data_IF_900390179958
#
_entry.id   IF_900390179958
#
_cell.length_a   1.000
_cell.length_b   1.000
_cell.length_c   1.000
_cell.angle_alpha   90.00
_cell.angle_beta   90.00
_cell.angle_gamma   90.00
#
_symmetry.space_group_name_H-M   'P 1'
#
loop_
_entity.id
_entity.type
_entity.pdbx_description
1 polymer ?
#
# COMPACT_ATOMS: atom_id res chain seq x y z
N UNK A 1 35.94 49.28 71.38
CA UNK A 1 36.16 48.46 72.32
C UNK A 1 36.38 47.13 71.51
N UNK A 2 37.20 46.53 72.03
CA UNK A 2 37.17 45.06 71.39
C UNK A 2 38.34 44.67 70.01
N UNK A 3 39.01 44.68 70.08
CA UNK A 3 39.94 43.46 69.51
C UNK A 3 40.29 42.52 69.65
N UNK A 4 40.96 41.20 69.43
CA UNK A 4 40.62 40.39 68.14
C UNK A 4 40.12 38.88 67.91
N UNK A 5 40.22 38.20 66.76
CA UNK A 5 40.47 37.05 66.14
C UNK A 5 40.85 36.22 65.31
N UNK A 6 42.15 36.21 65.25
CA UNK A 6 43.19 35.59 64.26
C UNK A 6 42.47 34.32 63.80
N UNK A 7 42.40 33.23 63.34
CA UNK A 7 42.95 32.30 63.20
C UNK A 7 42.95 31.38 61.74
N UNK A 8 43.98 30.50 62.05
CA UNK A 8 45.07 30.69 61.01
C UNK A 8 44.79 29.12 59.54
N UNK A 9 44.85 30.03 58.54
CA UNK A 9 44.78 29.00 57.61
C UNK A 9 46.01 27.78 57.56
N UNK A 10 45.31 26.54 57.48
CA UNK A 10 46.57 25.76 57.45
C UNK A 10 46.45 24.93 56.21
N UNK A 11 47.58 25.22 55.09
CA UNK A 11 48.05 24.41 54.16
C UNK A 11 47.86 22.99 53.80
N UNK A 12 46.68 22.51 53.28
CA UNK A 12 46.75 21.08 52.72
C UNK A 12 46.13 21.41 51.19
N UNK A 13 46.26 20.40 49.81
CA UNK A 13 47.25 20.20 49.80
C UNK A 13 47.37 19.92 48.29
N UNK A 14 47.86 20.01 46.83
CA UNK A 14 47.64 20.23 45.37
C UNK A 14 46.85 18.87 45.14
N UNK A 15 45.89 18.41 45.04
CA UNK A 15 45.53 17.17 44.42
C UNK A 15 45.56 17.55 42.80
N UNK A 16 46.02 16.80 42.53
CA UNK A 16 47.29 16.79 40.65
C UNK A 16 45.55 16.79 39.72
N UNK A 17 46.06 17.67 38.58
CA UNK A 17 44.75 17.84 37.55
C UNK A 17 44.75 16.83 36.89
N UNK A 18 45.72 15.74 37.51
CA UNK A 18 45.87 14.24 36.87
C UNK A 18 44.34 13.26 37.05
N UNK A 19 44.13 13.62 37.92
CA UNK A 19 43.30 12.24 38.56
C UNK A 19 41.54 12.95 37.92
N UNK A 20 41.47 14.03 37.61
CA UNK A 20 40.16 14.84 37.21
C UNK A 20 39.97 14.11 35.70
N UNK A 21 40.65 14.07 34.68
CA UNK A 21 40.93 13.62 33.87
C UNK A 21 40.89 11.96 33.50
N UNK A 22 40.84 11.20 34.50
CA UNK A 22 40.65 9.80 34.30
C UNK A 22 39.24 9.72 35.00
N UNK A 23 38.81 10.22 35.28
CA UNK A 23 37.36 10.39 35.81
C UNK A 23 36.52 10.82 34.67
N UNK A 24 36.80 11.79 33.83
CA UNK A 24 36.02 12.25 32.49
C UNK A 24 35.81 11.41 31.70
N UNK A 25 37.56 10.96 30.91
CA UNK A 25 37.19 9.64 30.15
C UNK A 25 36.61 8.44 30.66
N UNK A 26 36.49 8.12 31.81
CA UNK A 26 35.46 6.68 32.12
C UNK A 26 33.96 7.25 32.15
N UNK A 27 33.62 8.78 32.48
CA UNK A 27 32.19 8.79 31.88
C UNK A 27 31.60 9.02 31.29
N UNK A 28 32.87 9.22 29.71
CA UNK A 28 32.25 9.09 28.30
C UNK A 28 32.12 7.69 27.48
N UNK A 29 32.77 6.65 28.37
CA UNK A 29 32.44 5.61 27.91
C UNK A 29 31.20 5.35 28.18
N UNK A 30 29.89 5.78 29.08
CA UNK A 30 29.04 4.89 30.13
C UNK A 30 27.80 5.93 29.23
N UNK A 31 28.03 6.64 28.52
CA UNK A 31 26.66 7.32 27.92
C UNK A 31 26.58 6.02 26.62
N UNK A 32 25.52 5.56 26.76
CA UNK A 32 25.25 5.01 25.27
C UNK A 32 25.05 5.75 24.25
N UNK A 33 26.16 5.44 23.48
CA UNK A 33 26.09 6.19 22.22
C UNK A 33 25.20 6.06 21.59
N UNK A 34 24.30 6.86 21.08
CA UNK A 34 23.68 6.65 19.67
C UNK A 34 24.07 5.69 18.92
N UNK A 35 23.40 4.32 19.16
CA UNK A 35 23.82 3.34 18.07
C UNK A 35 24.13 3.99 16.75
N UNK A 36 24.25 4.71 16.21
CA UNK A 36 24.55 5.34 14.58
C UNK A 36 24.10 3.66 14.12
N UNK A 37 23.65 3.32 13.76
CA UNK A 37 23.76 2.11 12.92
C UNK A 37 24.46 2.36 11.40
N UNK A 38 25.42 1.21 11.48
CA UNK A 38 26.24 1.62 10.44
C UNK A 38 25.41 1.25 9.30
N UNK A 39 25.70 2.19 8.44
CA UNK A 39 24.47 1.64 6.91
C UNK A 39 24.98 1.22 5.83
N UNK A 40 24.20 0.15 5.44
CA UNK A 40 23.95 -0.28 4.65
C UNK A 40 25.49 0.11 3.64
N UNK A 41 26.92 -1.03 3.07
CA UNK A 41 27.86 -0.50 2.64
C UNK A 41 27.23 -0.60 1.08
N UNK A 42 27.85 -0.07 -0.01
CA UNK A 42 27.54 -0.58 -1.27
C UNK A 42 27.99 -1.61 -1.88
N UNK A 43 28.80 -2.05 -0.62
CA UNK A 43 29.27 -4.20 -1.46
C UNK A 43 28.09 -4.93 -0.61
N UNK A 44 28.03 -4.40 0.75
CA UNK A 44 26.87 -4.81 1.02
C UNK A 44 25.35 -5.22 0.86
N UNK A 45 24.88 -3.66 -0.12
CA UNK A 45 23.75 -3.26 -0.45
C UNK A 45 23.52 -4.48 -1.87
N UNK A 46 24.92 -4.60 -2.59
CA UNK A 46 24.71 -5.54 -3.58
C UNK A 46 24.47 -6.76 -3.32
N UNK A 47 25.61 -7.68 -2.39
CA UNK A 47 24.62 -8.65 -1.61
C UNK A 47 24.12 -9.03 -1.16
N UNK A 48 23.21 -8.13 -0.39
CA UNK A 48 21.54 -8.12 0.10
C UNK A 48 20.43 -8.55 -0.87
N UNK A 49 20.88 -7.48 -2.09
CA UNK A 49 20.18 -7.36 -3.54
C UNK A 49 20.42 -8.64 -4.15
N UNK A 50 21.29 -9.23 -3.72
CA UNK A 50 21.68 -10.90 -4.84
C UNK A 50 20.96 -11.71 -4.14
N UNK A 51 20.73 -11.85 -2.45
CA UNK A 51 20.04 -12.51 -2.09
C UNK A 51 18.71 -12.65 -2.20
N UNK A 52 18.33 -11.46 -1.92
CA UNK A 52 16.59 -11.00 -2.37
C UNK A 52 16.49 -11.47 -3.81
N UNK A 53 17.07 -11.43 -4.75
CA UNK A 53 17.36 -12.23 -5.95
C UNK A 53 16.79 -13.47 -5.99
N UNK A 54 17.43 -14.21 -5.39
CA UNK A 54 17.50 -15.80 -5.09
C UNK A 54 16.11 -16.34 -4.25
N UNK A 55 15.73 -15.48 -3.02
CA UNK A 55 14.49 -15.79 -2.19
C UNK A 55 13.89 -15.00 -3.28
N UNK A 56 13.22 -14.44 -4.33
CA UNK A 56 12.38 -14.42 -5.31
C UNK A 56 12.20 -15.62 -5.75
N UNK A 57 13.28 -16.48 -6.55
CA UNK A 57 13.13 -17.66 -7.42
C UNK A 57 13.05 -18.56 -6.45
N UNK A 58 13.14 -18.83 -5.38
CA UNK A 58 13.42 -19.84 -4.49
C UNK A 58 11.60 -19.95 -4.48
N UNK A 59 10.67 -18.58 -4.16
CA UNK A 59 9.70 -18.78 -4.03
C UNK A 59 8.58 -19.02 -5.20
N UNK A 60 8.81 -18.18 -6.64
CA UNK A 60 8.39 -17.67 -7.77
C UNK A 60 8.65 -19.30 -7.96
N UNK A 61 9.13 -20.13 -7.87
CA UNK A 61 9.89 -21.68 -8.81
C UNK A 61 9.09 -22.70 -7.84
N UNK A 62 9.06 -22.58 -6.77
CA UNK A 62 7.99 -23.30 -5.88
C UNK A 62 6.87 -23.21 -6.52
N UNK A 63 6.04 -21.81 -6.59
CA UNK A 63 4.70 -22.07 -7.12
C UNK A 63 4.86 -22.31 -8.51
N UNK A 64 6.07 -22.32 -9.71
CA UNK A 64 5.50 -22.78 -10.94
C UNK A 64 5.73 -24.05 -10.45
N UNK A 65 6.01 -25.00 -9.75
CA UNK A 65 6.26 -26.36 -9.76
C UNK A 65 4.85 -26.93 -8.71
N UNK A 66 4.79 -26.02 -8.09
CA UNK A 66 3.85 -27.15 -7.03
C UNK A 66 2.07 -26.50 -6.71
N UNK A 67 1.93 -25.55 -7.31
CA UNK A 67 0.63 -24.36 -7.17
C UNK A 67 -0.20 -23.97 -8.48
N UNK A 68 1.02 -23.66 -9.79
CA UNK A 68 0.78 -23.02 -10.86
C UNK A 68 -0.74 -24.12 -11.57
N UNK A 69 -1.57 -23.76 -12.33
CA UNK A 69 -1.72 -22.55 -11.98
C UNK A 69 -2.85 -21.85 -11.29
N UNK A 70 -3.26 -22.30 -10.61
CA UNK A 70 -3.84 -21.88 -9.33
C UNK A 70 -3.23 -20.71 -8.85
N UNK A 71 -4.21 -19.62 -7.85
CA UNK A 71 -3.76 -18.39 -7.43
C UNK A 71 -2.36 -18.15 -6.31
N UNK A 72 -2.73 -19.09 -5.54
CA UNK A 72 -1.28 -19.54 -4.74
C UNK A 72 -0.87 -20.73 -3.94
N UNK A 73 0.77 -20.63 -3.90
CA UNK A 73 1.30 -21.76 -3.15
C UNK A 73 0.70 -22.07 -1.56
N UNK A 74 0.24 -22.79 -1.36
CA UNK A 74 0.72 -22.92 0.21
C UNK A 74 1.86 -23.79 0.83
N UNK A 75 2.79 -22.98 1.09
CA UNK A 75 4.65 -23.64 1.16
C UNK A 75 4.57 -24.64 2.17
N UNK A 76 3.81 -24.99 3.24
CA UNK A 76 3.91 -26.03 4.26
C UNK A 76 3.67 -27.27 3.77
N UNK A 77 2.70 -27.38 2.78
CA UNK A 77 2.00 -28.47 1.99
C UNK A 77 2.46 -28.77 0.70
N UNK A 78 2.96 -27.35 -0.04
CA UNK A 78 3.59 -27.73 -1.05
C UNK A 78 2.21 -28.26 -2.03
N UNK A 79 0.92 -27.44 -2.32
CA UNK A 79 -0.22 -27.19 -2.71
C UNK A 79 -0.92 -26.20 -3.07
N UNK A 80 -1.22 -25.94 -3.97
CA UNK A 80 -2.21 -24.90 -4.45
C UNK A 80 -3.48 -24.35 -4.36
N UNK A 81 -4.19 -23.35 -3.90
CA UNK A 81 -5.34 -22.74 -3.98
C UNK A 81 -5.86 -21.55 -4.66
N UNK A 82 -7.21 -21.88 -5.41
CA UNK A 82 -8.32 -20.66 -5.67
C UNK A 82 -8.20 -19.86 -4.93
N UNK A 83 -8.04 -18.49 -4.00
CA UNK A 83 -7.93 -17.68 -2.97
C UNK A 83 -8.90 -16.51 -3.25
N UNK A 84 -8.86 -16.00 -4.24
CA UNK A 84 -9.69 -15.21 -5.09
C UNK A 84 -10.58 -15.26 -6.36
N UNK A 85 -9.75 -15.62 -7.74
CA UNK A 85 -10.50 -15.64 -8.82
C UNK A 85 -10.17 -16.75 -9.44
N UNK A 86 -9.15 -17.90 -9.22
CA UNK A 86 -8.81 -19.00 -10.30
C UNK A 86 -7.98 -18.55 -11.60
N UNK A 87 -7.38 -17.34 -10.81
CA UNK A 87 -6.47 -16.56 -12.42
C UNK A 87 -5.58 -16.25 -12.50
N UNK A 88 -4.38 -17.53 -12.03
CA UNK A 88 -3.23 -17.54 -11.76
C UNK A 88 -2.78 -16.04 -10.71
N UNK A 89 -3.14 -15.91 -9.82
CA UNK A 89 -2.70 -14.60 -9.21
C UNK A 89 -1.45 -14.26 -9.19
N UNK A 90 -0.43 -14.85 -7.98
CA UNK A 90 0.43 -15.30 -8.18
C UNK A 90 1.79 -15.31 -9.46
N UNK A 91 0.96 -16.17 -10.14
CA UNK A 91 1.45 -15.60 -11.83
C UNK A 91 1.78 -14.14 -12.31
N UNK A 92 0.46 -13.30 -12.42
CA UNK A 92 0.07 -12.29 -12.50
C UNK A 92 0.80 -10.84 -11.92
N UNK A 93 0.68 -11.09 -10.31
CA UNK A 93 1.69 -10.00 -9.67
C UNK A 93 3.20 -10.45 -9.66
N UNK A 94 3.80 -11.47 -9.98
CA UNK A 94 5.15 -11.12 -10.39
C UNK A 94 5.92 -10.96 -11.47
N UNK A 95 5.02 -11.08 -12.57
CA UNK A 95 5.45 -10.14 -14.05
C UNK A 95 5.84 -9.06 -14.16
N UNK A 96 5.65 -7.77 -13.08
CA UNK A 96 6.46 -7.11 -12.88
C UNK A 96 8.03 -7.22 -12.28
N UNK A 97 7.55 -8.09 -11.34
CA UNK A 97 9.11 -8.27 -10.50
C UNK A 97 9.98 -8.87 -11.64
N UNK A 98 9.55 -10.22 -12.45
CA UNK A 98 10.46 -10.64 -12.93
C UNK A 98 11.16 -9.57 -14.35
N UNK A 99 10.13 -8.80 -14.83
CA UNK A 99 11.40 -7.54 -15.65
C UNK A 99 11.93 -6.71 -14.83
N UNK A 100 11.72 -6.54 -13.16
CA UNK A 100 12.82 -6.04 -12.43
C UNK A 100 13.75 -6.39 -11.99
N UNK A 101 13.76 -7.77 -12.10
CA UNK A 101 14.67 -8.64 -12.14
C UNK A 101 15.92 -8.52 -13.20
N UNK A 102 15.12 -8.40 -14.22
CA UNK A 102 16.24 -8.52 -15.51
C UNK A 102 15.55 -9.50 -16.02
N UNK A 103 14.94 -10.24 -15.73
CA UNK A 103 14.60 -11.92 -16.55
C UNK A 103 13.58 -12.19 -17.48
N UNK A 104 13.60 -11.12 -18.39
CA UNK A 104 13.01 -11.44 -19.91
C UNK A 104 12.69 -12.50 -20.22
N UNK A 105 13.42 -13.64 -20.44
CA UNK A 105 12.63 -15.05 -20.72
C UNK A 105 11.66 -15.37 -19.88
N UNK A 106 11.43 -15.21 -18.63
CA UNK A 106 10.17 -15.35 -17.72
C UNK A 106 9.41 -14.28 -17.68
N UNK A 107 9.67 -13.60 -18.13
CA UNK A 107 8.59 -12.34 -18.22
C UNK A 107 7.74 -12.91 -19.41
N UNK A 108 8.56 -12.82 -20.83
CA UNK A 108 7.99 -12.71 -21.81
C UNK A 108 6.59 -14.39 -21.50
N UNK A 109 7.87 -15.17 -21.05
CA UNK A 109 6.72 -16.99 -21.39
C UNK A 109 5.16 -16.54 -20.27
N UNK A 110 5.71 -15.85 -19.23
CA UNK A 110 4.39 -15.50 -18.20
C UNK A 110 3.18 -14.70 -19.29
N UNK A 111 3.74 -13.32 -19.71
CA UNK A 111 3.11 -12.12 -20.55
C UNK A 111 2.16 -13.11 -21.56
N UNK A 112 3.07 -14.61 -22.47
CA UNK A 112 2.29 -15.31 -23.41
C UNK A 112 1.22 -16.17 -22.84
N UNK A 113 1.81 -16.90 -21.61
CA UNK A 113 0.88 -17.86 -21.40
C UNK A 113 -0.36 -16.78 -20.52
N UNK A 114 -0.50 -16.14 -19.91
CA UNK A 114 -1.37 -14.99 -19.49
C UNK A 114 -2.67 -14.56 -20.66
N UNK A 115 -1.84 -13.98 -21.52
CA UNK A 115 -2.66 -13.66 -22.92
C UNK A 115 -3.24 -14.73 -23.42
N UNK A 116 -3.19 -16.38 -23.31
CA UNK A 116 -3.61 -17.00 -24.09
C UNK A 116 -4.68 -18.09 -23.28
N UNK A 117 -4.35 -17.92 -22.03
CA UNK A 117 -5.30 -19.36 -21.22
C UNK A 117 -6.32 -18.27 -19.99
N UNK A 118 -5.45 -17.10 -19.58
CA UNK A 118 -6.51 -16.53 -18.85
C UNK A 118 -8.01 -15.87 -19.22
N UNK A 119 -9.01 -16.31 -18.47
CA UNK A 119 -10.46 -15.69 -18.98
C UNK A 119 -10.93 -15.08 -18.18
N UNK A 120 -11.90 -14.40 -18.24
CA UNK A 120 -12.63 -12.96 -16.78
C UNK A 120 -14.23 -13.69 -16.87
N UNK A 121 -14.43 -14.26 -18.04
CA UNK A 121 -16.15 -15.08 -18.28
C UNK A 121 -16.71 -16.30 -17.22
N UNK A 122 -16.22 -15.98 -15.84
CA UNK A 122 -16.54 -17.26 -15.31
C UNK A 122 -17.24 -16.96 -14.57
N UNK A 123 -18.02 -17.95 -13.79
CA UNK A 123 -19.23 -17.82 -12.61
C UNK A 123 -18.82 -17.69 -11.21
N UNK A 124 -17.60 -16.51 -11.11
CA UNK A 124 -17.63 -16.15 -9.31
C UNK A 124 -17.38 -14.89 -9.29
N UNK A 125 -17.98 -15.13 -7.33
CA UNK A 125 -17.83 -13.75 -7.00
C UNK A 125 -16.48 -13.42 -6.74
N UNK A 126 -15.78 -12.50 -7.12
CA UNK A 126 -14.61 -11.67 -6.61
C UNK A 126 -14.61 -10.20 -5.55
N UNK A 127 -13.33 -10.15 -4.70
CA UNK A 127 -13.62 -9.19 -4.03
C UNK A 127 -12.98 -8.05 -5.78
N UNK A 128 -14.30 -6.19 -5.49
CA UNK A 128 -13.44 -5.73 -5.90
C UNK A 128 -12.11 -4.86 -5.85
N UNK A 129 -12.00 -4.71 -4.87
CA UNK A 129 -10.69 -4.44 -4.38
C UNK A 129 -9.55 -5.25 -4.31
N UNK A 130 -9.80 -6.28 -4.15
CA UNK A 130 -8.31 -6.62 -4.46
C UNK A 130 -8.23 -7.48 -5.76
N UNK A 131 -9.07 -8.18 -6.45
CA UNK A 131 -8.98 -8.14 -8.14
C UNK A 131 -8.29 -6.80 -8.84
N UNK A 132 -8.80 -5.44 -8.47
CA UNK A 132 -8.58 -4.26 -8.92
C UNK A 132 -6.83 -3.86 -8.67
N UNK A 133 -6.00 -3.74 -7.34
CA UNK A 133 -5.31 -3.61 -7.13
C UNK A 133 -3.80 -5.09 -7.54
N UNK A 134 -4.58 -6.13 -7.33
CA UNK A 134 -3.92 -7.10 -7.77
C UNK A 134 -3.90 -7.42 -9.28
N UNK A 135 -4.98 -8.20 -9.76
CA UNK A 135 -4.93 -8.09 -11.23
C UNK A 135 -4.68 -7.23 -12.20
N UNK A 136 -5.86 -6.14 -12.21
CA UNK A 136 -5.72 -5.06 -12.97
C UNK A 136 -4.64 -4.39 -12.88
N UNK A 137 -4.07 -3.72 -11.86
CA UNK A 137 -2.58 -3.48 -11.82
C UNK A 137 -1.75 -4.28 -12.44
N UNK A 138 -1.29 -5.48 -12.14
CA UNK A 138 -0.43 -6.73 -12.47
C UNK A 138 -0.60 -6.31 -14.26
N UNK A 139 -1.87 -6.69 -14.41
CA UNK A 139 -1.81 -6.46 -16.22
C UNK A 139 -1.51 -5.13 -16.54
N UNK A 140 -2.13 -4.59 -16.06
CA UNK A 140 -1.64 -2.68 -16.92
C UNK A 140 0.03 -2.72 -16.61
N UNK A 141 0.71 -3.30 -15.22
CA UNK A 141 1.67 -3.24 -14.97
C UNK A 141 2.74 -3.64 -16.28
N UNK A 142 2.43 -4.74 -16.50
CA UNK A 142 3.12 -6.32 -17.32
C UNK A 142 2.97 -5.57 -18.49
N UNK A 143 1.56 -4.90 -19.01
CA UNK A 143 1.12 -4.18 -20.53
C UNK A 143 2.83 -2.90 -20.47
N UNK A 144 2.63 -2.45 -19.91
CA UNK A 144 3.36 -1.22 -20.10
C UNK A 144 4.88 -1.57 -20.51
N UNK A 145 5.43 -2.52 -19.10
CA UNK A 145 6.51 -3.06 -19.55
C UNK A 145 7.00 -3.87 -20.83
N UNK A 146 5.96 -4.40 -20.71
CA UNK A 146 6.04 -4.95 -22.50
C UNK A 146 5.95 -4.44 -23.75
N UNK A 147 5.41 -2.84 -23.63
CA UNK A 147 4.92 -2.23 -24.60
C UNK A 147 6.11 -1.40 -25.21
N UNK A 148 6.84 -0.65 -24.29
CA UNK A 148 7.53 0.14 -24.18
C UNK A 148 8.95 -0.47 -24.27
N UNK A 149 9.88 0.13 -25.29
CA UNK A 149 10.65 -0.55 -25.63
C UNK A 149 12.10 0.06 -25.12
N UNK A 150 11.87 0.99 -24.31
CA UNK A 150 12.92 1.77 -22.88
C UNK A 150 13.38 0.99 -21.86
N UNK A 151 12.30 -0.21 -21.54
CA UNK A 151 12.28 -1.03 -20.66
C UNK A 151 13.34 -2.16 -21.23
N UNK A 152 13.48 -2.44 -22.32
CA UNK A 152 14.69 -3.62 -22.70
C UNK A 152 13.71 -5.07 -22.68
N UNK A 153 12.22 -4.89 -21.84
CA UNK A 153 11.37 -6.14 -22.26
C UNK A 153 10.85 -6.63 -22.93
N UNK A 154 10.54 -5.69 -24.21
CA UNK A 154 9.80 -6.04 -25.13
C UNK A 154 9.56 -7.26 -25.29
N UNK A 155 8.66 -7.52 -26.27
CA UNK A 155 8.60 -8.89 -26.46
C UNK A 155 8.06 -9.02 -27.97
N UNK A 156 8.58 -9.81 -29.07
CA UNK A 156 7.99 -9.46 -30.07
C UNK A 156 6.59 -10.05 -30.75
N UNK A 157 6.10 -10.73 -30.23
CA UNK A 157 5.13 -11.61 -30.41
C UNK A 157 3.59 -10.51 -29.63
N UNK A 158 3.93 -9.75 -29.17
CA UNK A 158 2.80 -9.29 -28.28
C UNK A 158 2.12 -8.10 -28.89
N UNK A 159 1.11 -8.30 -28.92
CA UNK A 159 -0.19 -7.74 -29.41
C UNK A 159 -1.35 -6.81 -28.83
N UNK A 160 -0.37 -6.68 -27.14
CA UNK A 160 -1.33 -5.99 -26.74
C UNK A 160 -2.82 -6.68 -25.64
N UNK A 161 -2.16 -8.28 -25.90
CA UNK A 161 -3.77 -9.10 -24.90
C UNK A 161 -3.43 -9.00 -23.55
N UNK A 162 -2.78 -8.17 -22.95
CA UNK A 162 -3.04 -8.05 -21.62
C UNK A 162 -4.13 -6.97 -21.67
N UNK A 163 -3.53 -5.39 -22.15
CA UNK A 163 -4.88 -4.71 -22.23
C UNK A 163 -5.74 -4.85 -22.50
N UNK A 164 -5.57 -6.01 -23.41
CA UNK A 164 -7.51 -6.42 -23.69
C UNK A 164 -8.39 -7.35 -22.52
N UNK A 165 -7.32 -7.84 -22.03
CA UNK A 165 -7.99 -8.78 -20.73
C UNK A 165 -8.30 -7.51 -19.36
N UNK A 166 -7.22 -6.40 -19.38
CA UNK A 166 -7.84 -5.42 -18.78
C UNK A 166 -8.99 -4.40 -18.76
N UNK A 167 -9.15 -4.34 -20.02
CA UNK A 167 -10.33 -3.49 -20.66
C UNK A 167 -11.67 -4.77 -19.84
N UNK A 168 -11.66 -6.11 -20.07
CA UNK A 168 -12.43 -7.34 -20.24
C UNK A 168 -12.65 -7.40 -18.28
N UNK A 169 -11.53 -7.43 -17.95
CA UNK A 169 -11.99 -7.13 -16.43
C UNK A 169 -12.41 -5.87 -16.07
N UNK A 170 -12.20 -5.16 -16.25
CA UNK A 170 -12.79 -3.93 -15.55
C UNK A 170 -13.81 -3.67 -16.07
N UNK A 171 -14.32 -3.79 -17.25
CA UNK A 171 -15.49 -3.82 -17.32
C UNK A 171 -17.08 -4.69 -17.06
N UNK A 172 -16.30 -5.67 -16.31
CA UNK A 172 -16.84 -6.95 -15.33
C UNK A 172 -17.01 -6.34 -14.00
N UNK A 173 -16.20 -5.40 -13.36
CA UNK A 173 -16.36 -4.43 -12.37
C UNK A 173 -17.40 -3.40 -12.19
N UNK A 174 -17.39 -3.23 -13.26
CA UNK A 174 -18.08 -1.69 -13.27
C UNK A 174 -19.80 -2.13 -12.69
N UNK A 175 -20.60 -3.24 -13.24
CA UNK A 175 -21.68 -3.25 -12.11
C UNK A 175 -21.49 -3.15 -10.78
N UNK A 176 -20.25 -2.94 -10.33
CA UNK A 176 -20.30 -3.36 -8.34
C UNK A 176 -20.25 -1.04 -8.27
N UNK A 177 -20.37 -0.19 -9.05
CA UNK A 177 -20.12 0.78 -8.72
C UNK A 177 -21.77 1.69 -8.76
N UNK A 178 -22.97 0.57 -9.86
CA UNK A 178 -24.22 1.09 -9.98
C UNK A 178 -24.72 1.25 -8.40
N UNK A 179 -24.30 2.45 -7.72
CA UNK A 179 -24.66 2.55 -6.31
C UNK A 179 -25.50 3.89 -5.97
N UNK A 180 -26.42 4.21 -5.90
CA UNK A 180 -26.76 5.74 -5.26
C UNK A 180 -25.67 6.43 -5.06
N UNK A 181 -24.46 6.35 -4.52
CA UNK A 181 -23.97 7.19 -3.56
C UNK A 181 -22.19 7.14 -4.70
N UNK A 182 -22.37 6.29 -5.56
CA UNK A 182 -21.10 5.87 -6.59
C UNK A 182 -19.84 5.18 -5.61
N UNK A 183 -20.20 4.68 -4.67
CA UNK A 183 -19.00 3.91 -3.54
C UNK A 183 -19.68 2.59 -4.34
N UNK A 184 -18.18 2.06 -4.56
CA UNK A 184 -18.46 0.52 -5.22
C UNK A 184 -18.93 -0.62 -3.66
N UNK A 185 -20.03 -1.65 -4.13
CA UNK A 185 -19.86 -2.80 -3.89
C UNK A 185 -18.38 -3.15 -3.27
N UNK A 186 -18.95 -4.29 -2.30
CA UNK A 186 -17.46 -4.91 -1.88
C UNK A 186 -16.89 -6.16 -2.69
N UNK A 187 -18.07 -6.89 -3.60
CA UNK A 187 -17.45 -8.14 -4.47
C UNK A 187 -18.64 -7.70 -5.52
N UNK A 188 -18.18 -8.53 -6.47
CA UNK A 188 -19.08 -8.62 -8.08
C UNK A 188 -18.86 -10.12 -8.45
N UNK A 189 -19.65 -10.58 -9.30
CA UNK A 189 -19.85 -11.77 -9.84
C UNK A 189 -19.35 -11.38 -11.07
N UNK A 190 -18.01 -12.32 -11.46
CA UNK A 190 -17.53 -12.12 -13.06
C UNK A 190 -18.31 -12.36 -14.27
N UNK A 191 -19.38 -13.03 -14.35
CA UNK A 191 -20.39 -13.69 -15.16
C UNK A 191 -21.74 -12.78 -14.84
N UNK A 192 -22.20 -12.46 -13.63
CA UNK A 192 -23.35 -12.00 -13.42
C UNK A 192 -23.51 -10.46 -12.86
N UNK A 193 -22.57 -9.96 -12.81
CA UNK A 193 -22.66 -8.67 -12.14
C UNK A 193 -22.93 -9.19 -10.74
N UNK A 194 -23.72 -7.75 -9.48
CA UNK A 194 -23.78 -7.85 -8.87
C UNK A 194 -24.87 -8.93 -7.82
N UNK A 195 -24.73 -9.11 -7.27
CA UNK A 195 -25.75 -10.27 -6.41
C UNK A 195 -27.00 -9.30 -5.74
N UNK A 196 -27.81 -9.99 -5.41
CA UNK A 196 -28.86 -8.85 -4.88
C UNK A 196 -28.64 -9.21 -3.68
N UNK A 197 -28.22 -10.22 -3.11
CA UNK A 197 -27.59 -9.86 -1.54
C UNK A 197 -26.51 -10.00 -0.79
N UNK A 198 -25.50 -9.37 -2.10
CA UNK A 198 -24.52 -8.52 -1.77
C UNK A 198 -24.55 -7.58 -0.69
N UNK A 199 -23.74 -7.83 0.15
CA UNK A 199 -23.51 -6.31 1.70
C UNK A 199 -23.37 -5.51 1.26
N UNK A 200 -24.03 -4.42 1.14
CA UNK A 200 -24.20 -3.27 1.19
C UNK A 200 -23.35 -2.52 1.71
N UNK A 201 -22.25 -2.69 2.65
CA UNK A 201 -21.22 -2.45 3.14
C UNK A 201 -19.87 -2.60 2.69
N UNK A 202 -18.99 -1.51 2.61
CA UNK A 202 -17.86 -1.58 1.92
C UNK A 202 -16.80 -0.57 3.11
N UNK A 203 -15.63 -1.21 2.65
CA UNK A 203 -14.59 -0.36 3.27
C UNK A 203 -14.01 1.31 2.70
N UNK A 204 -13.52 2.20 3.38
CA UNK A 204 -12.62 3.27 2.97
C UNK A 204 -11.81 2.70 1.77
N UNK A 205 -11.31 1.80 2.02
CA UNK A 205 -9.97 1.36 1.18
C UNK A 205 -10.76 0.84 0.20
N UNK A 206 -11.48 -0.32 0.19
CA UNK A 206 -12.63 -0.85 -0.91
C UNK A 206 -12.88 -0.22 -1.99
N UNK A 207 -13.72 1.37 -1.46
CA UNK A 207 -13.98 2.05 -2.53
C UNK A 207 -12.95 2.93 -3.08
N UNK A 208 -11.79 3.70 -2.05
CA UNK A 208 -10.77 4.55 -2.25
C UNK A 208 -9.64 4.32 -3.35
N UNK A 209 -9.72 2.88 -3.27
CA UNK A 209 -8.49 2.16 -3.97
C UNK A 209 -8.60 1.57 -5.40
N UNK A 210 -9.33 2.38 -6.50
CA UNK A 210 -9.66 2.21 -7.34
C UNK A 210 -8.83 3.55 -8.78
N UNK A 211 -8.80 4.27 -8.22
CA UNK A 211 -8.27 5.29 -9.29
C UNK A 211 -6.83 5.41 -10.06
N UNK A 212 -6.35 4.39 -9.49
CA UNK A 212 -4.98 4.16 -10.36
C UNK A 212 -4.92 3.65 -11.49
N UNK A 213 -5.74 2.08 -11.39
CA UNK A 213 -5.99 0.81 -12.28
C UNK A 213 -7.09 1.78 -13.41
N UNK A 214 -8.16 2.08 -12.89
CA UNK A 214 -9.04 2.58 -13.65
C UNK A 214 -8.90 4.01 -14.83
N UNK A 215 -7.76 4.76 -13.81
CA UNK A 215 -7.62 6.13 -14.47
C UNK A 215 -6.58 5.56 -15.66
N UNK A 216 -5.20 4.89 -15.61
CA UNK A 216 -4.52 4.27 -16.24
C UNK A 216 -4.93 3.64 -17.40
N UNK A 217 -6.10 2.55 -17.44
CA UNK A 217 -6.81 2.17 -18.04
C UNK A 217 -7.71 3.07 -19.04
N UNK A 218 -8.20 4.04 -18.53
CA UNK A 218 -8.92 5.02 -19.19
C UNK A 218 -8.08 5.86 -20.52
N UNK A 219 -6.79 5.95 -19.81
CA UNK A 219 -6.17 6.61 -20.67
C UNK A 219 -5.15 5.81 -22.15
N UNK A 220 -4.73 5.06 -21.29
CA UNK A 220 -4.60 3.55 -22.59
C UNK A 220 -5.69 3.22 -23.75
N UNK A 221 -6.79 3.29 -23.19
CA UNK A 221 -8.13 3.16 -24.04
C UNK A 221 -8.81 4.18 -24.41
N UNK A 222 -8.83 5.21 -23.90
CA UNK A 222 -9.45 6.08 -24.34
C UNK A 222 -11.00 6.40 -23.88
N UNK A 223 -10.97 5.12 -22.96
CA UNK A 223 -12.50 5.14 -22.41
C UNK A 223 -12.57 5.75 -20.82
N UNK A 224 -13.31 7.00 -20.81
CA UNK A 224 -13.00 7.39 -19.98
C UNK A 224 -14.08 7.19 -18.56
N UNK A 225 -15.17 5.99 -18.62
CA UNK A 225 -15.88 5.43 -17.62
C UNK A 225 -15.52 4.83 -16.83
N UNK A 226 -13.94 4.59 -16.95
CA UNK A 226 -13.10 3.95 -15.44
C UNK A 226 -12.77 4.80 -14.91
N UNK A 227 -12.03 5.80 -14.82
CA UNK A 227 -11.71 6.59 -14.42
C UNK A 227 -12.95 7.74 -13.58
N UNK A 228 -13.90 7.74 -14.41
CA UNK A 228 -14.88 8.49 -13.84
C UNK A 228 -15.50 7.70 -12.98
N UNK A 229 -16.00 6.55 -12.44
CA UNK A 229 -16.43 5.87 -11.40
C UNK A 229 -15.37 5.76 -11.05
N UNK A 230 -14.50 5.49 -10.42
CA UNK A 230 -13.07 5.36 -9.98
C UNK A 230 -13.26 6.74 -9.10
N UNK A 231 -13.27 8.19 -9.73
CA UNK A 231 -13.14 9.29 -9.16
C UNK A 231 -14.76 10.06 -8.68
N UNK A 232 -15.42 9.33 -8.82
CA UNK A 232 -17.10 9.35 -8.26
C UNK A 232 -16.95 8.40 -7.15
N UNK A 233 -16.43 7.66 -7.15
CA UNK A 233 -16.15 6.98 -5.23
C UNK A 233 -15.28 7.78 -4.32
N UNK A 234 -14.50 7.80 -4.97
CA UNK A 234 -13.44 8.97 -3.98
C UNK A 234 -14.39 9.99 -3.60
N UNK A 235 -15.22 10.66 -4.51
CA UNK A 235 -16.04 11.82 -3.91
C UNK A 235 -17.24 11.64 -3.41
N UNK A 236 -17.84 10.23 -3.43
CA UNK A 236 -18.22 9.66 -2.42
C UNK A 236 -18.57 9.57 -1.02
N UNK A 237 -16.98 8.86 -0.89
CA UNK A 237 -16.36 8.94 0.11
C UNK A 237 -16.28 10.09 1.18
N UNK A 238 -15.49 10.85 0.24
CA UNK A 238 -14.89 12.43 1.03
C UNK A 238 -15.85 13.71 0.78
N UNK A 239 -17.60 13.33 0.29
CA UNK A 239 -18.36 13.55 1.03
C UNK A 239 -19.34 13.48 1.64
N UNK A 240 -18.56 12.08 2.56
CA UNK A 240 -19.45 11.76 3.32
C UNK A 240 -18.55 11.54 4.80
N UNK A 241 -17.27 12.02 4.40
CA UNK A 241 -16.33 13.36 5.83
C UNK A 241 -16.83 13.81 7.30
N UNK A 242 -16.28 13.57 7.92
CA UNK A 242 -16.47 14.29 9.28
C UNK A 242 -16.68 15.70 9.50
N UNK A 243 -17.08 16.25 10.24
CA UNK A 243 -16.49 17.66 10.53
C UNK A 243 -14.75 18.11 10.85
N UNK A 244 -14.52 16.78 11.01
CA UNK A 244 -12.77 17.14 11.31
C UNK A 244 -12.40 16.31 9.98
N UNK A 245 -12.97 15.85 8.95
CA UNK A 245 -12.38 15.43 7.83
C UNK A 245 -11.52 14.41 7.53
N UNK A 246 -12.33 14.07 8.81
CA UNK A 246 -11.76 12.30 9.18
C UNK A 246 -13.18 11.40 8.22
N UNK A 247 -12.52 10.27 7.69
CA UNK A 247 -13.31 9.21 7.35
C UNK A 247 -13.46 7.95 8.11
N UNK A 248 -14.53 7.09 7.93
CA UNK A 248 -14.73 5.70 9.26
C UNK A 248 -13.98 4.78 8.17
N UNK A 249 -13.82 3.48 8.69
CA UNK A 249 -13.50 2.39 7.83
C UNK A 249 -14.62 1.64 7.48
N UNK A 250 -15.86 2.06 8.16
CA UNK A 250 -16.84 0.84 6.63
C UNK A 250 -17.80 1.86 6.52
N UNK A 251 -19.03 2.21 5.26
CA UNK A 251 -19.83 2.62 4.91
C UNK A 251 -20.71 1.51 4.33
N UNK A 252 -21.89 2.42 4.22
CA UNK A 252 -23.26 1.68 3.65
C UNK A 252 -23.33 2.37 1.75
N UNK A 253 -23.11 1.62 0.92
CA UNK A 253 -22.78 2.08 -0.04
C UNK A 253 -24.00 2.96 -1.07
N UNK A 254 -25.59 2.75 -0.16
CA UNK A 254 -26.85 3.24 -0.35
C UNK A 254 -26.93 4.03 -0.21
N UNK A 255 -27.23 4.45 1.38
CA UNK A 255 -27.65 5.23 2.71
C UNK A 255 -26.46 6.96 2.71
N UNK A 256 -25.30 5.96 2.33
CA UNK A 256 -23.90 6.57 2.59
C UNK A 256 -23.87 6.53 4.59
N UNK A 257 -24.13 5.99 4.80
CA UNK A 257 -23.57 6.25 6.40
C UNK A 257 -22.37 5.09 7.23
N UNK A 258 -22.16 5.61 7.53
CA UNK A 258 -21.05 5.43 8.10
C UNK A 258 -21.28 3.97 9.04
N UNK A 259 -21.13 2.92 9.01
CA UNK A 259 -21.50 1.68 9.56
C UNK A 259 -20.57 1.33 11.21
N UNK A 260 -18.99 1.53 10.44
CA UNK A 260 -17.89 1.58 11.60
C UNK A 260 -17.02 3.13 11.24
N UNK A 261 -17.57 3.99 12.38
CA UNK A 261 -16.81 5.03 12.49
C UNK A 261 -15.46 5.32 13.01
N UNK A 262 -14.71 4.29 12.91
CA UNK A 262 -13.25 4.46 13.23
C UNK A 262 -12.38 4.77 12.31
N UNK A 263 -11.96 6.03 12.43
CA UNK A 263 -10.84 6.72 12.01
C UNK A 263 -9.38 6.05 12.18
N UNK A 264 -9.06 6.34 10.86
CA UNK A 264 -7.33 5.57 11.72
C UNK A 264 -6.50 5.54 10.10
N UNK A 265 -5.15 5.34 10.16
CA UNK A 265 -4.23 5.63 8.68
C UNK A 265 -4.25 3.69 8.84
N UNK A 266 -4.64 3.03 9.12
CA UNK A 266 -4.62 1.50 9.17
C UNK A 266 -5.38 0.55 8.40
N UNK A 267 -5.60 -0.03 8.65
CA UNK A 267 -6.07 -1.55 8.07
C UNK A 267 -7.98 -0.70 7.66
N UNK A 268 -8.35 -0.79 6.71
CA UNK A 268 -9.95 -0.48 5.83
C UNK A 268 -10.09 0.95 5.58
N UNK A 269 -8.58 1.75 5.75
CA UNK A 269 -8.81 3.37 5.03
C UNK A 269 -7.17 3.21 4.73
N UNK A 270 -6.15 2.75 5.12
CA UNK A 270 -4.85 2.99 4.47
C UNK A 270 -4.66 3.44 3.31
N UNK A 271 -4.97 2.33 2.11
CA UNK A 271 -4.62 2.77 0.47
C UNK A 271 -5.35 4.09 0.12
N UNK A 272 -6.56 4.32 0.94
CA UNK A 272 -7.04 5.68 0.51
C UNK A 272 -6.08 6.87 0.66
N UNK A 273 -5.60 6.93 1.36
CA UNK A 273 -4.84 8.10 1.43
C UNK A 273 -3.54 8.14 0.50
N UNK A 274 -2.89 7.07 0.11
CA UNK A 274 -2.04 6.81 -0.96
C UNK A 274 -2.61 7.31 -2.05
N UNK A 275 -4.08 6.81 -2.77
CA UNK A 275 -4.33 6.24 -3.68
C UNK A 275 -4.59 8.14 -3.74
N UNK A 276 -5.33 8.70 -3.28
CA UNK A 276 -5.47 10.04 -3.59
C UNK A 276 -4.20 11.15 -3.74
N UNK A 277 -3.59 10.91 -2.98
CA UNK A 277 -1.86 11.42 -3.27
C UNK A 277 -1.74 11.30 -4.70
N UNK A 278 -1.17 9.34 -4.84
CA UNK A 278 -0.84 8.87 -5.90
C UNK A 278 -1.52 9.09 -7.59
N UNK A 279 -2.81 9.32 -7.05
CA UNK A 279 -3.53 9.92 -8.29
C UNK A 279 -3.36 11.64 -8.62
N UNK A 280 -2.77 12.38 -8.10
CA UNK A 280 -2.68 13.77 -8.13
C UNK A 280 -1.61 13.32 -8.92
N UNK A 281 -0.29 13.00 -8.57
CA UNK A 281 0.44 12.79 -8.96
C UNK A 281 1.17 12.43 -10.21
N UNK A 282 0.24 11.36 -10.00
CA UNK A 282 -0.04 10.56 -11.76
C UNK A 282 -0.26 11.34 -12.50
N UNK A 283 -2.03 11.91 -12.35
CA UNK A 283 -2.99 12.33 -13.09
C UNK A 283 -3.29 13.66 -13.79
N UNK A 284 -2.64 14.68 -12.60
CA UNK A 284 -2.09 16.22 -12.25
C UNK A 284 -3.98 16.67 -12.07
N UNK A 285 -4.51 15.90 -10.92
CA UNK A 285 -5.60 16.07 -10.90
C UNK A 285 -5.78 17.07 -9.53
N UNK A 286 -6.32 18.46 -9.56
CA UNK A 286 -5.92 18.91 -8.66
C UNK A 286 -6.94 18.59 -7.51
N UNK A 287 -8.07 17.87 -7.37
CA UNK A 287 -9.16 17.39 -6.53
C UNK A 287 -8.46 16.74 -5.71
N UNK A 288 -7.78 15.61 -6.20
CA UNK A 288 -6.82 14.36 -5.27
C UNK A 288 -6.16 15.26 -4.53
N UNK A 289 -5.65 16.00 -4.95
CA UNK A 289 -4.40 16.84 -3.82
C UNK A 289 -5.01 17.86 -2.86
N UNK A 290 -6.41 18.60 -3.07
CA UNK A 290 -7.30 18.60 -1.87
C UNK A 290 -7.44 18.10 -1.14
N UNK A 291 -8.08 16.75 -1.28
CA UNK A 291 -8.43 15.73 -0.57
C UNK A 291 -7.08 15.37 -0.22
N UNK A 292 -6.27 14.94 -0.31
CA UNK A 292 -5.16 14.57 0.42
C UNK A 292 -4.66 15.66 1.58
N UNK A 293 -4.36 16.78 0.99
CA UNK A 293 -4.18 17.88 2.01
C UNK A 293 -5.05 18.19 2.90
N UNK A 294 -6.24 18.13 2.94
CA UNK A 294 -7.13 17.87 3.95
C UNK A 294 -7.64 16.35 5.09
N UNK A 295 -7.66 15.57 4.11
CA UNK A 295 -7.12 14.14 4.72
C UNK A 295 -6.05 13.71 5.80
N UNK A 296 -4.83 14.72 5.06
CA UNK A 296 -3.73 14.28 5.76
C UNK A 296 -3.84 15.42 7.17
N UNK A 297 -3.85 16.46 6.96
CA UNK A 297 -4.43 17.65 8.16
C UNK A 297 -4.99 17.11 9.04
N UNK A 298 -5.88 16.48 8.74
CA UNK A 298 -7.03 15.85 9.70
C UNK A 298 -5.98 14.77 11.00
N UNK A 299 -5.47 13.77 10.08
CA UNK A 299 -4.39 12.51 10.62
C UNK A 299 -3.68 13.04 11.23
N UNK A 300 -2.89 14.15 11.00
CA UNK A 300 -1.99 14.52 11.71
C UNK A 300 -2.63 15.48 13.02
N UNK A 301 -3.61 15.44 12.59
CA UNK A 301 -4.21 16.54 13.90
C UNK A 301 -4.76 15.42 15.36
N UNK A 302 -5.62 14.66 14.61
CA UNK A 302 -6.20 13.92 15.45
C UNK A 302 -5.88 12.08 15.87
N UNK A 303 -4.95 11.91 15.00
CA UNK A 303 -4.33 10.47 15.04
C UNK A 303 -3.14 10.62 15.42
N UNK A 304 -2.65 11.59 15.29
CA UNK A 304 -0.97 11.53 15.55
C UNK A 304 -0.73 11.78 17.12
N UNK A 305 0.18 10.86 17.85
CA UNK A 305 0.34 10.75 18.93
C UNK A 305 1.76 10.08 19.22
N UNK A 306 2.69 11.23 19.07
CA UNK A 306 4.12 10.85 18.84
C UNK A 306 4.49 9.44 19.84
N UNK A 307 5.25 8.29 19.37
CA UNK A 307 5.47 8.38 18.21
C UNK A 307 4.43 7.48 17.30
N UNK A 308 3.34 7.28 17.49
CA UNK A 308 2.25 6.43 17.27
C UNK A 308 1.52 7.76 16.21
N UNK A 309 0.42 6.04 15.17
CA UNK A 309 -0.91 7.55 15.30
C UNK A 309 -1.75 5.88 15.91
N UNK A 310 -2.64 6.52 16.21
CA UNK A 310 -3.91 5.93 17.12
C UNK A 310 -5.33 5.68 15.87
N UNK A 311 -6.55 5.25 16.88
CA UNK A 311 -7.76 5.28 16.19
C UNK A 311 -8.84 5.76 16.91
N UNK A 312 -9.00 6.76 15.77
CA UNK A 312 -10.44 7.76 16.55
C UNK A 312 -11.51 7.48 15.88
N UNK A 313 -12.74 7.67 16.67
CA UNK A 313 -14.00 7.87 16.31
C UNK A 313 -14.10 9.23 15.18
N UNK A 314 -14.32 9.10 13.99
CA UNK A 314 -13.96 10.27 13.03
C UNK A 314 -15.10 11.44 13.07
N UNK A 315 -16.07 11.34 14.56
CA UNK A 315 -17.11 12.58 14.49
C UNK A 315 -16.35 13.14 15.79
N UNK A 316 -16.01 12.21 16.70
CA UNK A 316 -15.66 12.95 17.83
C UNK A 316 -14.20 13.29 18.42
N UNK A 317 -13.37 12.51 17.78
CA UNK A 317 -11.84 12.67 17.77
C UNK A 317 -11.28 11.77 18.80
N UNK A 318 -12.33 11.29 19.86
CA UNK A 318 -12.22 10.39 20.63
C UNK A 318 -11.38 9.15 20.27
N UNK A 319 -10.77 8.70 20.96
CA UNK A 319 -9.75 7.17 21.22
C UNK A 319 -10.65 6.21 20.92
N UNK A 320 -10.09 5.29 20.03
CA UNK A 320 -11.19 4.07 19.95
C UNK A 320 -10.52 3.11 20.66
N UNK A 321 -9.17 2.44 20.08
CA UNK A 321 -8.23 1.66 20.09
C UNK A 321 -7.02 2.66 20.14
N UNK A 322 -6.46 1.87 21.02
CA UNK A 322 -4.58 2.38 21.34
C UNK A 322 -3.84 1.36 20.58
N UNK A 323 -3.91 0.64 19.78
CA UNK A 323 -3.69 -0.47 19.04
C UNK A 323 -2.97 -0.21 17.34
N UNK A 324 -1.67 -0.43 17.07
CA UNK A 324 -0.58 -0.61 16.21
C UNK A 324 -0.93 -1.93 15.17
N UNK A 325 -1.24 -1.52 14.08
CA UNK A 325 -1.88 -2.50 12.96
C UNK A 325 -0.01 -2.38 12.20
N UNK A 326 0.21 -3.76 11.44
CA UNK A 326 1.42 -3.55 10.72
C UNK A 326 1.14 -2.99 9.04
N UNK A 327 -0.18 -2.99 9.08
CA UNK A 327 -0.42 -2.51 7.94
C UNK A 327 -0.04 -0.68 7.63
N UNK A 328 -0.22 0.15 9.01
CA UNK A 328 0.11 1.51 8.58
C UNK A 328 1.27 1.41 9.27
N UNK A 329 1.89 0.86 8.69
CA UNK A 329 4.12 1.34 8.44
C UNK A 329 4.06 1.37 6.67
N UNK A 330 3.16 1.93 6.00
CA UNK A 330 3.36 2.48 5.21
C UNK A 330 3.18 3.96 5.19
N UNK A 331 2.97 4.41 6.15
CA UNK A 331 2.62 6.09 6.34
C UNK A 331 3.68 6.88 6.50
N UNK A 332 5.08 6.72 6.95
CA UNK A 332 5.86 7.33 7.20
C UNK A 332 6.32 7.41 5.53
N UNK A 333 6.16 5.92 4.72
CA UNK A 333 6.99 6.52 3.20
C UNK A 333 6.21 7.33 2.20
N UNK A 334 4.67 7.59 3.10
CA UNK A 334 3.59 8.50 2.27
C UNK A 334 4.17 9.93 2.44
N UNK A 335 5.28 10.11 3.87
CA UNK A 335 5.27 11.71 4.01
C UNK A 335 6.87 11.90 3.72
N UNK A 336 7.43 10.86 2.96
CA UNK A 336 8.80 11.70 2.14
C UNK A 336 8.73 12.44 0.55
#
# INVERSE_FOLDING_TARGET
>A
MMQPMRLRLRRQGRASPLLCLSAAILAAALLPGAAVADGVTPSEARLLRDEVKDMFYHAFDGYMQHAFPLDELRPLSCQGEDSLGGYALTLIDSLDTLALLGDKERFAAGVEWVGKNVRFDINKTVSVFETNIRILGGLLSAHLIASDYATGMEIESYDGQLLHLSVDLAQRLLPAFDTPTGIPFGSVNLLYGVDDDESKITSTAGGGTLTLEFGVLSRLTNNTVFEQVAKKSVRGIWARRSKLNLVGAHINVFTGEWTQKDAGIGTSIDSFYEYVLKAYLLFGDEEYLYVFQEAYKAAMHYLHHDPWYIEVNMNSGATVWPLFNSLQAFWPGLQI
#
